data_IF_013157934917
#
_entry.id   IF_013157934917
#
_cell.length_a   1.000
_cell.length_b   1.000
_cell.length_c   1.000
_cell.angle_alpha   90.00
_cell.angle_beta   90.00
_cell.angle_gamma   90.00
#
_symmetry.space_group_name_H-M   'P 1'
#
loop_
_entity.id
_entity.type
_entity.pdbx_description
1 polymer ?
#
# COMPACT_ATOMS: atom_id res chain seq x y z
N UNK A 1 46.66 -26.73 -84.24
CA UNK A 1 45.64 -25.78 -84.65
C UNK A 1 44.79 -25.41 -82.77
N UNK A 2 44.95 -24.46 -82.96
CA UNK A 2 44.54 -24.04 -81.73
C UNK A 2 43.31 -23.79 -81.30
N UNK A 3 42.73 -23.77 -79.79
CA UNK A 3 41.76 -23.07 -79.59
C UNK A 3 41.10 -23.46 -78.11
N UNK A 4 41.44 -21.95 -77.22
CA UNK A 4 41.61 -22.01 -75.77
C UNK A 4 39.96 -21.88 -75.52
N UNK A 5 40.01 -22.91 -74.10
CA UNK A 5 38.28 -22.61 -73.18
C UNK A 5 38.59 -22.50 -71.88
N UNK A 6 39.16 -21.24 -71.63
CA UNK A 6 38.15 -20.39 -70.33
C UNK A 6 37.86 -21.53 -69.52
N UNK A 7 38.21 -21.08 -68.06
CA UNK A 7 37.43 -21.15 -66.82
C UNK A 7 36.24 -20.47 -67.00
N UNK A 8 35.40 -21.12 -66.29
CA UNK A 8 34.02 -20.03 -65.71
C UNK A 8 33.62 -20.25 -64.54
N UNK A 9 34.22 -19.30 -63.81
CA UNK A 9 33.85 -18.79 -62.46
C UNK A 9 32.23 -18.68 -62.34
N UNK A 10 31.44 -20.05 -62.23
CA UNK A 10 30.23 -20.05 -61.95
C UNK A 10 29.35 -19.95 -61.33
N UNK A 11 30.14 -20.63 -59.96
CA UNK A 11 29.66 -21.17 -58.22
C UNK A 11 29.63 -19.78 -57.51
N UNK A 12 30.34 -19.64 -57.50
CA UNK A 12 30.14 -17.97 -56.44
C UNK A 12 29.09 -16.80 -56.53
N UNK A 13 28.40 -16.45 -58.03
CA UNK A 13 28.04 -15.43 -58.14
C UNK A 13 26.50 -15.97 -58.27
N UNK A 14 26.20 -17.51 -58.48
CA UNK A 14 25.25 -18.37 -57.88
C UNK A 14 24.64 -18.18 -56.53
N UNK A 15 25.77 -18.48 -55.84
CA UNK A 15 25.59 -19.04 -54.58
C UNK A 15 24.77 -17.75 -53.67
N UNK A 16 25.68 -15.82 -54.07
CA UNK A 16 25.21 -14.76 -53.95
C UNK A 16 24.15 -14.31 -54.05
N UNK A 17 23.28 -14.73 -55.29
CA UNK A 17 22.61 -14.64 -55.96
C UNK A 17 21.26 -15.42 -55.21
N UNK A 18 21.06 -16.94 -54.55
CA UNK A 18 20.01 -17.23 -53.96
C UNK A 18 20.33 -17.18 -52.50
N UNK A 19 21.16 -16.63 -51.59
CA UNK A 19 21.52 -16.05 -50.58
C UNK A 19 20.90 -14.84 -50.37
N UNK A 20 21.11 -13.63 -51.68
CA UNK A 20 20.28 -12.25 -51.62
C UNK A 20 18.74 -12.93 -51.62
N UNK A 21 18.10 -13.73 -52.50
CA UNK A 21 16.84 -13.31 -52.71
C UNK A 21 16.14 -14.03 -51.71
N UNK A 22 16.52 -14.66 -51.10
CA UNK A 22 15.53 -15.18 -49.34
C UNK A 22 15.87 -14.44 -48.60
N UNK A 23 17.30 -13.74 -48.15
CA UNK A 23 17.40 -12.58 -46.80
C UNK A 23 17.00 -11.72 -47.14
N UNK A 24 16.85 -11.01 -47.88
CA UNK A 24 16.21 -9.39 -48.35
C UNK A 24 14.67 -9.89 -47.70
N UNK A 25 13.83 -10.57 -48.08
CA UNK A 25 12.21 -10.57 -47.83
C UNK A 25 12.23 -10.42 -46.23
N UNK A 26 13.46 -11.77 -45.76
CA UNK A 26 13.28 -12.37 -44.31
C UNK A 26 13.38 -10.77 -43.37
N UNK A 27 14.59 -10.25 -43.83
CA UNK A 27 14.84 -8.98 -43.20
C UNK A 27 13.80 -8.06 -42.89
N UNK A 28 12.89 -7.73 -44.26
CA UNK A 28 11.84 -7.04 -44.84
C UNK A 28 10.76 -7.24 -44.11
N UNK A 29 10.84 -8.21 -43.71
CA UNK A 29 9.49 -9.12 -42.88
C UNK A 29 9.96 -8.61 -41.22
N UNK A 30 11.39 -8.83 -40.95
CA UNK A 30 11.88 -8.50 -39.67
C UNK A 30 10.89 -6.51 -39.23
N UNK A 31 11.79 -6.41 -40.56
CA UNK A 31 11.57 -4.50 -40.31
C UNK A 31 10.32 -3.98 -40.44
N UNK A 32 9.42 -4.99 -41.40
CA UNK A 32 8.18 -4.45 -41.44
C UNK A 32 7.14 -5.29 -40.23
N UNK A 33 7.33 -6.38 -39.39
CA UNK A 33 7.05 -6.46 -38.29
C UNK A 33 7.51 -5.64 -36.99
N UNK A 34 8.75 -5.36 -36.93
CA UNK A 34 8.97 -4.10 -36.09
C UNK A 34 9.00 -2.90 -35.95
N UNK A 35 8.31 -2.38 -37.31
CA UNK A 35 7.63 -1.63 -37.73
C UNK A 35 5.82 -1.42 -37.42
N UNK A 36 5.26 -2.95 -37.26
CA UNK A 36 4.24 -2.53 -37.47
C UNK A 36 3.95 -3.13 -36.19
N UNK A 37 5.01 -3.82 -35.06
CA UNK A 37 5.29 -3.69 -33.53
C UNK A 37 5.53 -2.22 -33.22
N UNK A 38 5.87 -1.45 -33.81
CA UNK A 38 6.82 0.15 -33.36
C UNK A 38 5.26 0.82 -33.59
N UNK A 39 4.30 0.22 -34.29
CA UNK A 39 3.19 1.24 -34.28
C UNK A 39 2.53 1.16 -32.94
N UNK A 40 2.73 1.68 -32.15
CA UNK A 40 2.11 2.14 -31.06
C UNK A 40 0.56 1.80 -30.70
N UNK A 41 -0.09 0.49 -30.50
CA UNK A 41 -1.42 0.49 -30.19
C UNK A 41 -1.80 1.94 -30.01
N UNK A 42 -2.52 2.51 -29.92
CA UNK A 42 -3.26 3.41 -29.33
C UNK A 42 -3.75 2.83 -28.04
N UNK A 43 -3.01 2.91 -27.04
CA UNK A 43 -3.41 2.62 -25.88
C UNK A 43 -5.03 3.12 -25.23
N UNK A 44 -5.73 1.70 -26.10
CA UNK A 44 -6.80 2.34 -25.91
C UNK A 44 -7.13 2.57 -24.24
N UNK A 45 -7.11 4.06 -24.03
CA UNK A 45 -7.18 4.05 -22.12
C UNK A 45 -8.30 3.50 -21.80
N UNK A 46 -8.42 2.82 -21.07
CA UNK A 46 -9.74 1.91 -20.39
C UNK A 46 -10.26 2.81 -19.69
N UNK A 47 -11.73 2.95 -19.70
CA UNK A 47 -12.76 3.87 -19.81
C UNK A 47 -12.61 4.76 -18.17
N UNK A 48 -12.75 5.74 -17.51
CA UNK A 48 -12.48 6.10 -16.90
C UNK A 48 -14.13 5.82 -15.46
N UNK A 49 -14.23 5.52 -14.70
CA UNK A 49 -15.18 5.42 -13.67
C UNK A 49 -15.72 7.24 -13.74
N UNK A 50 -17.13 7.23 -13.25
CA UNK A 50 -17.67 8.38 -12.43
C UNK A 50 -17.06 8.90 -11.21
N UNK A 51 -17.15 10.44 -11.01
CA UNK A 51 -16.76 10.19 -9.98
C UNK A 51 -17.31 10.14 -9.01
N UNK A 52 -16.63 10.28 -7.88
CA UNK A 52 -16.85 9.36 -6.62
C UNK A 52 -16.58 10.49 -5.46
N UNK A 53 -17.11 10.09 -4.00
CA UNK A 53 -16.77 10.81 -2.96
C UNK A 53 -16.16 10.36 -1.36
N UNK A 54 -15.34 10.98 -0.55
CA UNK A 54 -14.91 10.37 0.40
C UNK A 54 -15.87 9.98 1.43
N UNK A 55 -16.26 9.07 1.69
CA UNK A 55 -17.30 8.25 2.88
C UNK A 55 -16.96 8.53 4.17
N UNK A 56 -15.61 7.93 4.53
CA UNK A 56 -14.65 8.17 6.00
C UNK A 56 -13.40 7.84 5.70
N UNK A 57 -13.13 9.35 6.41
CA UNK A 57 -11.01 8.95 7.14
C UNK A 57 -10.70 8.65 7.97
N UNK A 58 -9.85 7.42 8.67
CA UNK A 58 -9.22 6.78 9.37
C UNK A 58 -7.91 6.53 9.34
N UNK A 59 -7.53 7.38 11.11
CA UNK A 59 -5.91 7.04 11.30
C UNK A 59 -6.01 6.06 11.80
N UNK A 60 -4.72 5.54 12.21
CA UNK A 60 -4.31 4.88 12.85
C UNK A 60 -2.96 5.26 13.73
N UNK A 61 -2.61 6.32 14.82
CA UNK A 61 -1.41 6.71 15.22
C UNK A 61 -0.67 5.64 15.14
N UNK A 62 -1.08 4.47 16.16
CA UNK A 62 0.03 3.45 16.77
C UNK A 62 -0.06 2.26 15.57
N UNK A 63 0.92 1.34 15.14
CA UNK A 63 0.76 0.56 14.34
C UNK A 63 0.14 -0.84 14.95
N UNK A 64 -0.71 -1.03 14.21
CA UNK A 64 -1.83 -2.51 15.17
C UNK A 64 -2.68 -2.06 15.68
N UNK A 65 -2.48 -1.01 16.24
CA UNK A 65 -3.90 -0.40 17.35
C UNK A 65 -4.53 -0.30 16.78
N UNK A 66 -6.57 0.22 17.55
CA UNK A 66 -7.16 0.66 16.91
C UNK A 66 -6.84 2.09 16.64
N UNK A 67 -7.69 1.88 15.17
CA UNK A 67 -7.81 3.79 14.74
C UNK A 67 -9.39 4.19 15.14
N UNK A 68 -9.27 5.67 14.72
CA UNK A 68 -10.65 6.81 15.01
C UNK A 68 -10.83 6.96 13.72
N UNK A 69 -12.27 7.74 13.16
CA UNK A 69 -12.77 8.25 12.09
C UNK A 69 -12.69 9.62 12.47
N UNK A 70 -12.08 10.40 11.36
CA UNK A 70 -12.17 11.46 11.49
C UNK A 70 -12.72 12.45 10.58
N UNK A 71 -13.21 13.81 10.66
CA UNK A 71 -14.01 14.88 9.26
C UNK A 71 -13.26 15.35 8.53
N UNK A 72 -12.05 15.46 9.18
CA UNK A 72 -10.79 15.90 8.11
C UNK A 72 -9.69 15.99 8.95
N UNK A 73 -8.25 15.82 7.74
CA UNK A 73 -6.73 15.72 8.07
C UNK A 73 -5.95 16.46 6.87
N UNK A 74 -4.78 16.25 7.85
CA UNK A 74 -3.84 16.66 6.52
C UNK A 74 -2.78 15.24 6.02
N UNK A 75 -3.61 15.42 4.68
CA UNK A 75 -2.67 14.42 3.73
C UNK A 75 -0.91 14.80 3.35
N UNK A 76 -0.14 14.06 3.93
CA UNK A 76 1.18 13.96 3.90
C UNK A 76 1.67 13.22 2.96
N UNK A 77 2.91 13.57 2.25
CA UNK A 77 3.40 12.65 1.46
C UNK A 77 3.82 11.20 2.21
N UNK A 78 3.67 11.07 3.55
CA UNK A 78 3.96 9.76 4.36
C UNK A 78 3.05 8.92 4.32
N UNK A 79 1.80 9.91 4.94
CA UNK A 79 0.21 8.98 5.01
C UNK A 79 -0.87 10.28 5.43
N UNK A 80 -1.62 10.02 6.09
CA UNK A 80 -2.93 10.53 6.64
C UNK A 80 -1.69 11.01 7.81
N UNK A 81 -2.34 12.56 8.07
CA UNK A 81 -1.48 12.84 9.59
C UNK A 81 -1.56 12.09 10.63
N UNK A 82 -0.33 11.77 11.63
CA UNK A 82 -0.53 10.92 12.18
C UNK A 82 -0.72 9.58 12.29
N UNK A 83 -1.15 9.57 11.11
CA UNK A 83 -1.09 7.76 10.82
C UNK A 83 0.18 6.82 10.89
N UNK A 84 0.19 5.79 11.53
CA UNK A 84 1.27 5.39 12.23
C UNK A 84 2.47 5.75 12.33
N UNK A 85 2.43 6.79 12.93
CA UNK A 85 3.44 7.45 13.66
C UNK A 85 4.30 6.81 14.95
N UNK A 86 3.63 6.10 15.79
CA UNK A 86 4.16 4.76 16.38
C UNK A 86 3.75 3.58 16.20
N UNK A 87 4.56 2.71 16.81
CA UNK A 87 4.78 0.99 16.91
C UNK A 87 4.98 1.14 18.41
N UNK A 88 4.57 -0.39 18.50
CA UNK A 88 5.10 -0.76 19.99
C UNK A 88 5.96 -1.98 19.34
N UNK A 89 7.42 -1.95 19.84
CA UNK A 89 8.42 -2.90 20.08
C UNK A 89 8.91 -4.08 21.15
N UNK A 90 9.28 -5.14 20.58
CA UNK A 90 10.00 -5.55 22.21
C UNK A 90 10.83 -5.14 22.90
N UNK A 91 11.16 -5.06 24.08
CA UNK A 91 12.01 -4.36 24.73
C UNK A 91 13.58 -4.98 24.53
N UNK A 92 13.70 -6.55 24.17
CA UNK A 92 14.98 -7.16 24.16
C UNK A 92 15.27 -6.88 22.64
N UNK A 93 14.95 -6.95 21.66
CA UNK A 93 15.23 -6.96 20.36
C UNK A 93 14.81 -5.12 19.34
N UNK A 94 13.57 -4.51 19.73
CA UNK A 94 13.33 -3.94 19.76
C UNK A 94 12.51 -4.08 18.21
N UNK A 95 12.13 -4.93 18.07
CA UNK A 95 11.24 -5.72 17.07
C UNK A 95 9.90 -5.51 17.05
N UNK A 96 9.21 -4.51 15.97
CA UNK A 96 8.12 -4.53 15.61
C UNK A 96 6.82 -6.02 16.35
N UNK A 97 5.97 -5.31 17.07
CA UNK A 97 4.39 -6.07 17.11
C UNK A 97 3.36 -5.54 16.26
N UNK A 98 2.66 -6.90 16.22
CA UNK A 98 1.97 -6.61 15.17
C UNK A 98 0.13 -7.99 15.52
N UNK A 99 -0.95 -7.06 15.18
CA UNK A 99 -1.97 -8.13 15.52
C UNK A 99 -1.83 -9.05 14.85
N UNK A 100 -0.89 -9.67 13.85
CA UNK A 100 -0.53 -11.14 13.63
C UNK A 100 0.20 -11.93 14.73
N UNK A 101 1.05 -11.65 15.58
CA UNK A 101 1.76 -11.87 16.71
C UNK A 101 0.86 -11.74 18.07
N UNK A 102 0.15 -10.79 18.24
CA UNK A 102 -0.90 -10.49 19.18
C UNK A 102 -2.24 -9.71 18.89
N UNK A 103 -3.32 -10.19 18.53
CA UNK A 103 -4.61 -9.55 18.43
C UNK A 103 -4.91 -8.81 19.52
N UNK A 104 -4.64 -9.04 20.65
CA UNK A 104 -5.16 -7.95 21.67
C UNK A 104 -4.54 -6.23 21.60
N UNK A 105 -3.69 -6.37 20.67
CA UNK A 105 -3.18 -4.77 19.91
C UNK A 105 -4.40 -4.10 19.69
N UNK A 106 -5.56 -4.60 19.25
CA UNK A 106 -6.53 -4.15 18.66
C UNK A 106 -7.29 -3.13 19.75
N UNK A 107 -7.37 -3.76 21.11
CA UNK A 107 -7.93 -3.82 21.99
C UNK A 107 -7.69 -1.90 23.21
N UNK A 108 -6.01 -2.34 22.34
CA UNK A 108 -5.54 -0.66 22.34
C UNK A 108 -6.15 0.59 22.22
N UNK A 109 -6.97 1.56 22.40
CA UNK A 109 -6.95 3.02 21.78
C UNK A 109 -6.25 3.82 21.59
N UNK A 110 -6.41 4.61 20.41
CA UNK A 110 -6.33 6.08 20.62
C UNK A 110 -7.57 7.43 20.43
N UNK A 111 -6.65 8.42 20.48
CA UNK A 111 -8.00 9.59 20.45
C UNK A 111 -7.24 10.57 20.06
N UNK A 112 -7.34 11.40 19.80
CA UNK A 112 -6.53 12.73 19.53
C UNK A 112 -7.23 14.14 19.73
N UNK A 113 -7.10 14.75 20.58
CA UNK A 113 -7.48 16.14 21.26
C UNK A 113 -6.96 17.81 20.42
N UNK A 114 -7.50 17.74 19.25
CA UNK A 114 -6.76 18.89 18.26
C UNK A 114 -6.44 20.24 19.43
N UNK A 115 -6.86 20.74 20.41
CA UNK A 115 -7.01 21.82 21.00
C UNK A 115 -6.00 21.67 22.13
N UNK A 116 -5.93 20.48 22.74
CA UNK A 116 -4.26 20.48 23.51
C UNK A 116 -3.22 20.19 22.37
N UNK A 117 -3.78 19.25 21.62
CA UNK A 117 -2.63 18.73 20.81
C UNK A 117 -2.05 17.25 21.18
N UNK A 118 -3.05 16.05 22.23
CA UNK A 118 -2.81 15.26 22.98
C UNK A 118 -3.30 14.05 22.35
N UNK A 119 -2.31 13.22 22.05
CA UNK A 119 -2.69 12.22 22.02
C UNK A 119 -3.22 10.70 22.99
N UNK A 120 -4.46 11.09 23.50
CA UNK A 120 -4.41 9.72 24.67
C UNK A 120 -4.36 8.09 23.64
N UNK A 121 -3.54 7.15 24.58
CA UNK A 121 -3.58 5.58 24.69
C UNK A 121 -4.24 5.15 25.88
N UNK A 122 -5.11 4.52 25.30
CA UNK A 122 -6.01 3.42 26.40
C UNK A 122 -6.07 2.55 26.16
N UNK A 123 -6.29 1.71 27.15
CA UNK A 123 -6.41 -0.04 27.51
C UNK A 123 -7.38 -0.39 28.98
N UNK A 124 -8.44 -0.52 29.13
CA UNK A 124 -9.30 -0.70 29.63
C UNK A 124 -9.53 0.33 30.65
N UNK A 125 -8.94 0.52 31.98
CA UNK A 125 -9.03 1.91 32.94
C UNK A 125 -7.69 2.26 32.49
N UNK A 126 -6.52 1.74 32.44
CA UNK A 126 -5.55 2.10 32.05
C UNK A 126 -5.57 3.11 30.71
N UNK A 127 -4.65 4.79 31.13
CA UNK A 127 -4.47 5.93 29.88
C UNK A 127 -3.44 6.45 30.25
N UNK A 128 -2.84 6.86 29.11
CA UNK A 128 -1.64 7.66 29.09
C UNK A 128 -1.39 8.90 27.79
N UNK A 129 -1.10 10.11 28.31
CA UNK A 129 -1.40 11.09 27.08
C UNK A 129 0.07 11.40 26.97
N UNK A 130 0.42 11.36 25.50
CA UNK A 130 1.79 12.48 25.24
C UNK A 130 1.31 13.11 23.71
N UNK A 131 2.09 14.12 23.51
CA UNK A 131 1.72 15.24 22.62
C UNK A 131 1.51 14.53 21.19
N UNK A 132 0.63 14.69 20.30
CA UNK A 132 0.36 13.84 19.10
C UNK A 132 1.42 14.86 18.25
N UNK A 133 1.74 15.82 17.96
CA UNK A 133 3.09 16.22 17.55
C UNK A 133 3.97 16.54 17.99
N UNK A 134 4.86 15.84 18.83
CA UNK A 134 6.39 16.10 19.98
C UNK A 134 6.98 16.81 19.25
N UNK A 135 7.62 18.13 19.56
CA UNK A 135 8.78 18.83 19.47
C UNK A 135 10.03 17.66 19.51
N UNK A 136 11.53 18.54 18.76
CA UNK A 136 12.73 16.63 19.09
C UNK A 136 12.96 17.48 20.62
N UNK A 137 13.09 18.89 21.11
CA UNK A 137 13.26 19.11 22.49
C UNK A 137 12.64 18.05 23.20
N UNK A 138 11.24 18.06 23.05
CA UNK A 138 10.25 16.92 23.59
C UNK A 138 10.68 15.75 23.71
N UNK A 139 10.98 15.38 22.75
CA UNK A 139 11.69 14.07 22.54
C UNK A 139 13.04 13.34 23.14
N UNK A 140 13.69 14.48 22.74
CA UNK A 140 14.71 14.19 23.25
C UNK A 140 14.97 14.21 25.08
N UNK A 141 14.38 14.92 25.96
CA UNK A 141 13.68 15.37 27.06
C UNK A 141 13.17 13.88 27.45
N UNK A 142 12.23 12.79 27.01
CA UNK A 142 10.60 11.83 27.24
C UNK A 142 11.46 10.87 26.78
N UNK A 143 12.51 10.51 25.93
CA UNK A 143 12.69 9.33 25.26
C UNK A 143 14.29 9.30 24.43
N UNK A 144 14.54 7.98 24.38
CA UNK A 144 15.86 7.65 23.31
C UNK A 144 15.84 7.18 22.30
N UNK A 145 16.92 7.80 21.29
CA UNK A 145 17.06 7.75 19.97
C UNK A 145 17.78 6.46 20.04
N UNK A 146 16.86 5.44 19.03
CA UNK A 146 17.67 3.98 19.26
C UNK A 146 17.38 3.39 17.85
N UNK A 147 17.97 2.21 17.55
CA UNK A 147 17.51 1.54 16.34
C UNK A 147 16.35 0.78 16.80
N UNK A 148 15.67 0.46 15.73
CA UNK A 148 14.02 -0.43 16.06
C UNK A 148 14.07 -1.38 14.21
N UNK A 149 13.56 -2.25 14.59
CA UNK A 149 13.32 -3.23 13.49
C UNK A 149 11.58 -3.58 12.91
N UNK A 150 11.53 -3.10 11.71
CA UNK A 150 10.07 -3.76 10.99
C UNK A 150 10.28 -4.20 9.76
N UNK A 151 10.03 -4.87 9.11
CA UNK A 151 10.22 -6.04 8.18
C UNK A 151 11.61 -6.34 7.26
N UNK A 152 12.43 -6.23 8.29
CA UNK A 152 13.47 -6.54 8.46
C UNK A 152 14.51 -5.54 7.85
N UNK A 153 13.79 -4.29 8.15
CA UNK A 153 14.63 -2.87 7.93
C UNK A 153 14.69 -2.23 8.87
N UNK A 154 15.80 -2.05 9.21
CA UNK A 154 15.82 -1.30 10.54
C UNK A 154 16.35 0.03 10.14
N UNK A 155 15.24 0.45 11.13
CA UNK A 155 15.11 2.84 11.09
C UNK A 155 15.05 3.26 12.29
N UNK A 156 15.37 4.09 12.80
CA UNK A 156 15.27 5.22 13.97
C UNK A 156 14.08 5.63 14.70
N UNK A 157 13.79 5.41 15.96
CA UNK A 157 12.92 5.72 16.64
C UNK A 157 13.03 6.37 18.17
N UNK A 158 12.09 7.04 18.68
CA UNK A 158 11.89 7.48 19.91
C UNK A 158 11.93 6.69 20.55
N UNK A 159 12.45 5.66 21.17
CA UNK A 159 11.79 4.86 22.37
C UNK A 159 11.45 5.67 23.95
N UNK A 160 9.75 5.28 24.45
CA UNK A 160 9.86 5.90 25.14
C UNK A 160 9.97 5.13 27.02
N UNK A 161 9.98 5.75 28.33
CA UNK A 161 9.85 5.23 29.16
C UNK A 161 9.18 3.97 29.02
N UNK A 162 9.56 2.91 29.78
CA UNK A 162 9.09 1.49 30.02
C UNK A 162 8.00 2.31 31.20
N UNK A 163 8.04 2.64 32.21
CA UNK A 163 6.70 3.21 32.83
C UNK A 163 5.66 3.37 32.50
N UNK A 164 5.57 4.17 31.18
CA UNK A 164 4.48 4.35 30.25
C UNK A 164 3.80 3.26 29.87
N UNK A 165 4.83 1.93 29.56
CA UNK A 165 4.64 0.61 28.91
C UNK A 165 4.29 -0.15 29.92
N UNK A 166 4.47 -0.16 30.84
CA UNK A 166 4.12 -1.56 31.90
C UNK A 166 2.72 -1.89 32.02
N UNK A 167 1.82 -0.97 31.70
CA UNK A 167 0.52 -1.96 32.02
C UNK A 167 0.04 -2.69 30.63
N UNK A 168 0.58 -1.96 29.89
CA UNK A 168 0.30 -2.67 28.40
C UNK A 168 1.24 -3.76 27.71
N UNK A 169 2.47 -4.25 28.88
CA UNK A 169 3.10 -5.35 28.60
C UNK A 169 2.82 -6.39 29.67
N UNK A 170 1.86 -6.07 30.78
CA UNK A 170 1.28 -6.56 31.54
C UNK A 170 0.19 -7.39 31.06
N UNK A 171 -0.55 -6.17 30.50
CA UNK A 171 -1.57 -6.92 29.42
C UNK A 171 -1.07 -8.02 28.48
N UNK A 172 -0.31 -7.38 26.96
CA UNK A 172 0.30 -8.47 25.87
C UNK A 172 0.86 -9.79 26.53
N UNK A 173 1.25 -9.81 27.58
CA UNK A 173 1.53 -10.76 28.01
C UNK A 173 3.53 -10.84 28.10
N UNK A 174 4.26 -9.61 26.81
CA UNK A 174 5.39 -9.57 26.42
C UNK A 174 5.86 -7.92 26.72
N UNK A 175 7.29 -8.09 26.93
CA UNK A 175 7.68 -6.78 27.45
C UNK A 175 7.76 -5.64 26.37
N UNK A 176 7.23 -4.83 25.99
CA UNK A 176 7.09 -3.84 25.30
C UNK A 176 7.41 -2.25 24.95
N UNK A 177 8.27 -1.59 24.27
CA UNK A 177 8.52 -0.30 24.53
C UNK A 177 7.76 0.34 23.32
N UNK A 178 6.96 1.62 23.63
CA UNK A 178 6.34 2.78 22.47
C UNK A 178 7.33 3.30 21.64
N UNK A 179 7.02 2.91 20.63
CA UNK A 179 8.58 4.22 20.19
C UNK A 179 7.50 5.46 19.25
N UNK A 180 7.68 6.06 18.71
CA UNK A 180 7.96 7.52 18.17
C UNK A 180 9.00 7.29 16.49
N UNK A 181 8.14 7.50 15.10
CA UNK A 181 9.02 7.25 14.42
C UNK A 181 10.25 8.34 14.10
N UNK A 182 11.60 8.37 14.24
CA UNK A 182 13.23 8.84 14.08
C UNK A 182 13.14 9.98 12.62
N UNK A 183 14.22 10.96 12.70
CA UNK A 183 13.63 11.48 11.64
C UNK A 183 14.51 10.75 10.51
N UNK A 184 15.00 9.96 10.41
CA UNK A 184 15.49 9.34 8.99
C UNK A 184 14.62 9.00 8.36
N UNK A 185 14.51 9.27 6.92
CA UNK A 185 12.74 8.95 6.36
C UNK A 185 12.89 7.44 5.97
N UNK A 186 12.02 6.01 6.33
CA UNK A 186 11.55 5.23 5.60
C UNK A 186 11.61 5.20 4.66
N UNK A 187 12.64 5.43 2.96
CA UNK A 187 12.31 5.18 1.90
C UNK A 187 11.00 3.70 0.97
N UNK A 188 10.04 4.20 0.27
CA UNK A 188 9.26 3.18 -0.04
C UNK A 188 10.27 2.20 -1.10
N UNK A 189 9.80 0.83 -0.41
CA UNK A 189 9.88 -0.35 -0.77
C UNK A 189 9.41 -0.93 -2.16
N UNK A 190 9.64 -2.13 -2.18
CA UNK A 190 8.94 -2.88 -3.50
C UNK A 190 8.24 -2.30 -5.14
N UNK A 191 6.80 -2.07 -4.56
CA UNK A 191 6.36 -1.57 -6.12
C UNK A 191 7.03 0.20 -5.87
N UNK A 192 6.88 0.73 -4.80
CA UNK A 192 7.79 2.50 -4.40
C UNK A 192 8.98 2.75 -4.51
N UNK A 193 9.48 2.09 -5.00
CA UNK A 193 10.92 2.39 -5.10
C UNK A 193 10.97 3.73 -6.01
N UNK A 194 11.79 4.57 -5.85
CA UNK A 194 11.94 5.94 -6.74
C UNK A 194 12.27 5.51 -8.02
N UNK A 195 12.89 4.45 -8.64
CA UNK A 195 12.57 4.22 -9.93
C UNK A 195 11.51 3.55 -10.89
N UNK A 196 10.48 3.22 -9.72
CA UNK A 196 9.07 2.68 -10.22
C UNK A 196 8.01 3.92 -10.06
N UNK A 197 8.41 4.56 -8.99
CA UNK A 197 7.15 5.59 -8.50
C UNK A 197 7.86 6.91 -9.45
N UNK A 198 9.35 7.10 -10.18
CA UNK A 198 9.54 8.54 -10.55
C UNK A 198 10.08 9.71 -9.49
N UNK A 199 10.27 9.23 -8.29
CA UNK A 199 10.45 9.96 -7.11
C UNK A 199 10.51 9.35 -5.78
N UNK A 200 11.29 9.86 -5.05
CA UNK A 200 11.48 9.94 -3.93
C UNK A 200 10.28 9.82 -2.97
N UNK A 201 9.68 8.78 -2.13
CA UNK A 201 8.80 8.98 -1.31
C UNK A 201 9.32 8.21 0.15
N UNK A 202 8.72 8.42 0.98
CA UNK A 202 8.79 7.33 2.48
C UNK A 202 7.61 7.45 3.14
N UNK A 203 7.71 6.48 4.05
CA UNK A 203 6.39 6.21 4.80
C UNK A 203 6.83 6.02 6.76
N UNK A 204 6.28 6.59 7.59
CA UNK A 204 6.19 6.39 8.85
C UNK A 204 6.36 4.58 9.34
N UNK A 205 5.05 4.01 10.15
CA UNK A 205 4.97 2.64 10.61
C UNK A 205 4.26 2.02 9.80
N UNK A 206 4.00 2.55 8.73
CA UNK A 206 2.92 1.51 7.71
C UNK A 206 3.56 0.38 7.32
N UNK A 207 2.79 -0.44 6.99
CA UNK A 207 3.86 -1.90 6.21
C UNK A 207 4.34 -2.11 5.04
N UNK A 208 3.33 -0.48 4.19
CA UNK A 208 4.20 -1.10 2.74
C UNK A 208 4.28 0.93 2.23
N UNK A 209 2.83 1.61 2.11
CA UNK A 209 2.77 2.43 1.38
C UNK A 209 2.05 3.55 1.88
N UNK A 210 2.06 4.78 1.80
CA UNK A 210 1.50 5.47 2.55
C UNK A 210 -0.09 5.80 3.06
N UNK A 211 -0.84 5.03 2.12
CA UNK A 211 -2.02 5.32 2.05
C UNK A 211 -2.63 4.21 1.69
N UNK A 212 -3.68 4.07 2.28
CA UNK A 212 -4.39 2.70 1.99
C UNK A 212 -5.85 3.45 1.13
N UNK A 213 -6.63 3.18 0.14
CA UNK A 213 -7.74 3.05 -0.31
C UNK A 213 -8.74 1.92 -0.57
N UNK A 214 -9.79 1.90 0.08
CA UNK A 214 -11.14 1.37 -0.42
C UNK A 214 -12.38 1.50 -0.37
N UNK A 215 -13.25 1.09 -1.08
CA UNK A 215 -14.39 1.21 -1.57
C UNK A 215 -15.54 0.42 -0.70
N UNK A 216 -16.25 0.87 -0.31
CA UNK A 216 -17.55 0.30 0.14
C UNK A 216 -18.53 -0.35 -0.46
N UNK A 217 -18.71 -0.37 -1.79
CA UNK A 217 -19.03 -0.96 -2.89
C UNK A 217 -18.35 -2.14 -2.74
N UNK A 218 -17.24 -2.79 -2.97
CA UNK A 218 -15.94 -3.73 -2.40
C UNK A 218 -16.62 -4.60 -1.50
N UNK A 219 -16.83 -3.66 0.09
CA UNK A 219 -16.97 -4.00 1.06
C UNK A 219 -18.32 -4.35 1.09
N UNK A 220 -18.95 -4.24 0.36
CA UNK A 220 -20.68 -4.85 0.46
C UNK A 220 -20.35 -6.46 0.16
N UNK A 221 -19.88 -6.12 -1.02
CA UNK A 221 -19.99 -7.31 -2.17
C UNK A 221 -19.32 -8.77 -1.45
N UNK A 222 -18.29 -8.28 -0.84
CA UNK A 222 -18.01 -9.28 0.21
C UNK A 222 -18.79 -9.63 1.41
N UNK A 223 -19.13 -8.37 2.01
CA UNK A 223 -20.17 -9.07 2.87
C UNK A 223 -21.10 -9.74 2.61
N UNK A 224 -22.00 -9.67 1.06
CA UNK A 224 -23.17 -10.32 0.81
C UNK A 224 -22.54 -12.28 0.33
N UNK A 225 -21.03 -12.14 -0.13
CA UNK A 225 -20.56 -13.54 -0.56
C UNK A 225 -20.13 -14.39 1.36
N UNK A 226 -20.00 -13.34 2.30
CA UNK A 226 -19.80 -14.15 3.73
C UNK A 226 -21.43 -14.48 4.09
N UNK A 227 -22.19 -13.75 3.98
CA UNK A 227 -23.53 -13.47 3.93
C UNK A 227 -23.93 -15.22 3.69
N UNK A 228 -24.25 -15.03 2.14
CA UNK A 228 -24.60 -16.39 1.40
C UNK A 228 -23.89 -17.46 1.85
N UNK A 229 -22.23 -17.13 2.39
CA UNK A 229 -21.40 -18.60 3.49
C UNK A 229 -21.76 -18.92 4.30
N UNK A 230 -22.83 -18.15 4.96
CA UNK A 230 -23.47 -18.63 6.38
C UNK A 230 -22.54 -17.89 7.52
N UNK A 231 -21.65 -16.98 6.90
CA UNK A 231 -20.86 -16.16 8.18
C UNK A 231 -21.08 -14.62 8.25
N UNK A 232 -21.13 -14.56 9.45
CA UNK A 232 -21.50 -12.80 9.88
C UNK A 232 -20.74 -11.53 9.17
N UNK A 233 -21.20 -10.53 8.65
CA UNK A 233 -20.93 -9.18 8.08
C UNK A 233 -20.04 -8.94 8.87
N UNK A 234 -19.15 -8.19 8.37
CA UNK A 234 -17.79 -7.71 8.96
C UNK A 234 -17.36 -5.87 8.39
N UNK A 235 -17.13 -5.43 8.89
CA UNK A 235 -16.64 -4.08 9.22
C UNK A 235 -15.38 -3.91 8.02
N UNK A 236 -15.35 -2.66 7.39
CA UNK A 236 -14.47 -2.35 6.34
C UNK A 236 -13.16 -1.92 7.47
N UNK A 237 -13.07 -1.73 8.97
CA UNK A 237 -11.79 -1.24 9.28
C UNK A 237 -10.94 -2.53 9.82
N UNK A 238 -11.49 -3.82 9.80
CA UNK A 238 -10.68 -4.92 9.32
C UNK A 238 -9.71 -4.77 8.46
N UNK A 239 -10.07 -4.25 7.38
CA UNK A 239 -8.82 -3.90 6.58
C UNK A 239 -7.99 -2.55 6.69
N UNK A 240 -8.17 -2.00 7.73
CA UNK A 240 -7.20 -0.86 8.10
C UNK A 240 -7.18 0.39 6.99
N UNK A 241 -8.00 1.22 6.47
CA UNK A 241 -7.84 1.83 5.21
C UNK A 241 -7.87 3.21 5.96
N UNK A 242 -7.32 4.00 5.04
CA UNK A 242 -7.16 4.88 5.33
C UNK A 242 -8.36 6.57 4.86
N UNK A 243 -8.50 6.10 3.25
CA UNK A 243 -9.84 6.66 2.59
C UNK A 243 -10.54 5.95 2.48
N UNK A 244 -11.82 6.29 3.13
CA UNK A 244 -12.74 5.44 2.02
C UNK A 244 -13.98 6.18 1.31
N UNK A 245 -14.19 5.28 -0.13
CA UNK A 245 -14.77 6.20 -0.81
C UNK A 245 -16.01 5.23 -1.17
N UNK A 246 -17.23 5.48 -1.44
CA UNK A 246 -18.57 5.08 -1.32
C UNK A 246 -18.32 3.97 -2.88
N UNK A 247 -17.90 4.05 -3.41
CA UNK A 247 -17.64 3.30 -4.92
C UNK A 247 -19.04 3.16 -5.55
N UNK A 248 -19.52 3.06 -6.93
CA UNK A 248 -20.38 2.83 -7.72
C UNK A 248 -20.59 1.44 -8.09
N UNK A 249 -18.96 0.69 -8.64
CA UNK A 249 -18.99 -0.70 -8.84
C UNK A 249 -18.40 -1.11 -8.22
N UNK A 250 -18.35 -2.84 -7.37
CA UNK A 250 -17.30 -3.54 -6.73
C UNK A 250 -16.19 -3.78 -7.26
N UNK A 251 -15.20 -3.76 -6.89
CA UNK A 251 -13.84 -4.01 -7.50
C UNK A 251 -12.97 -3.70 -8.42
N UNK A 252 -13.85 -2.20 -9.21
CA UNK A 252 -13.59 -1.08 -9.67
C UNK A 252 -11.99 -0.60 -9.77
N UNK A 253 -11.45 -0.73 -8.31
CA UNK A 253 -10.47 -0.45 -7.74
C UNK A 253 -9.57 -0.65 -8.40
N UNK A 254 -9.14 -2.10 -8.24
CA UNK A 254 -8.40 -3.36 -8.94
C UNK A 254 -7.56 -2.22 -10.16
N UNK A 255 -8.01 -1.71 -10.43
CA UNK A 255 -7.78 -1.01 -11.91
C UNK A 255 -7.18 0.54 -11.91
N UNK A 256 -7.52 1.12 -11.19
CA UNK A 256 -6.90 2.40 -10.24
C UNK A 256 -5.15 2.54 -10.63
N UNK A 257 -5.12 3.78 -11.79
CA UNK A 257 -3.29 4.21 -11.94
C UNK A 257 -3.10 4.96 -10.98
N UNK A 258 -4.03 6.39 -11.46
CA UNK A 258 -4.00 7.96 -10.96
C UNK A 258 -4.85 8.08 -10.36
N UNK A 259 -5.09 8.89 -9.08
CA UNK A 259 -6.23 9.60 -8.32
C UNK A 259 -6.16 10.96 -7.86
N UNK A 260 -6.86 11.78 -8.03
CA UNK A 260 -7.20 13.16 -8.02
C UNK A 260 -8.12 13.23 -6.67
N UNK A 261 -8.21 14.18 -5.81
CA UNK A 261 -9.27 14.25 -4.21
C UNK A 261 -9.46 15.87 -4.40
N UNK A 262 -10.46 16.50 -4.67
CA UNK A 262 -10.60 17.86 -4.28
C UNK A 262 -10.67 18.43 -5.91
N UNK A 263 -10.58 19.94 -5.79
CA UNK A 263 -10.94 20.32 -7.13
C UNK A 263 -9.76 21.86 -6.93
N UNK A 264 -9.14 22.38 -7.66
CA UNK A 264 -8.18 24.03 -7.90
C UNK A 264 -7.52 23.73 -7.34
N UNK A 265 -7.26 24.87 -5.70
CA UNK A 265 -6.29 25.17 -4.99
C UNK A 265 -6.04 23.85 -4.08
N UNK A 266 -7.49 23.08 -3.84
CA UNK A 266 -7.02 22.20 -3.15
C UNK A 266 -6.98 20.77 -3.58
N UNK A 267 -6.29 20.58 -4.50
CA UNK A 267 -6.27 19.55 -5.25
C UNK A 267 -5.24 18.53 -5.05
N UNK A 268 -5.40 17.50 -4.41
CA UNK A 268 -4.40 16.47 -4.02
C UNK A 268 -3.94 15.12 -5.41
N UNK A 269 -3.02 15.21 -5.68
CA UNK A 269 -2.90 13.79 -6.54
C UNK A 269 -2.27 12.68 -5.42
N UNK A 270 -2.42 11.39 -6.14
CA UNK A 270 -2.00 10.15 -5.53
C UNK A 270 -1.55 8.94 -6.70
N UNK A 271 -0.34 8.29 -6.76
CA UNK A 271 -0.42 7.42 -7.85
C UNK A 271 -0.61 6.39 -6.44
N UNK A 272 -1.70 5.38 -7.50
CA UNK A 272 -2.04 3.82 -6.81
C UNK A 272 -0.68 2.85 -7.37
N UNK A 273 -0.12 2.49 -6.29
CA UNK A 273 1.09 1.83 -6.62
C UNK A 273 1.21 0.47 -6.51
N UNK A 274 0.25 -0.12 -6.25
CA UNK A 274 -0.32 -1.56 -6.36
C UNK A 274 -1.31 -1.88 -5.59
N UNK A 275 -2.03 -2.89 -5.69
CA UNK A 275 -3.27 -4.00 -4.80
C UNK A 275 -2.70 -3.90 -3.52
N UNK A 276 -3.53 -4.37 -2.87
CA UNK A 276 -3.21 -4.27 -1.21
C UNK A 276 -3.14 -5.75 -0.91
N UNK A 277 -2.44 -6.42 -0.89
CA UNK A 277 -2.19 -8.11 -0.82
C UNK A 277 -2.57 -8.37 0.77
N UNK A 278 -3.54 -9.26 1.10
CA UNK A 278 -4.11 -9.18 2.47
C UNK A 278 -3.23 -10.34 3.39
N UNK A 279 -3.52 -10.19 4.95
CA UNK A 279 -2.73 -11.25 5.29
C UNK A 279 -4.43 -11.59 6.10
N UNK A 280 -3.99 -12.30 6.77
CA UNK A 280 -5.24 -12.86 7.88
C UNK A 280 -5.59 -11.61 9.27
N UNK A 281 -4.96 -10.64 8.97
CA UNK A 281 -5.14 -9.72 10.11
C UNK A 281 -6.44 -9.40 10.29
N UNK A 282 -7.85 -9.40 9.02
CA UNK A 282 -9.01 -8.96 8.09
C UNK A 282 -9.76 -10.41 9.30
N UNK A 283 -9.41 -10.93 10.07
CA UNK A 283 -9.75 -12.07 10.94
C UNK A 283 -10.09 -11.89 12.14
N UNK A 284 -9.40 -10.64 12.68
CA UNK A 284 -9.57 -10.17 13.93
C UNK A 284 -10.37 -9.69 13.89
N UNK A 285 -11.36 -9.63 14.70
CA UNK A 285 -12.33 -8.85 15.60
C UNK A 285 -11.77 -7.36 16.60
N UNK A 286 -12.03 -6.55 16.19
CA UNK A 286 -11.21 -5.32 16.48
C UNK A 286 -11.84 -4.26 17.93
N UNK A 287 -13.38 -4.70 18.46
CA UNK A 287 -13.34 -4.90 19.35
C UNK A 287 -12.85 -6.01 20.83
N UNK A 288 -13.15 -7.20 19.77
CA UNK A 288 -13.35 -8.23 21.01
C UNK A 288 -11.55 -9.15 20.98
N UNK A 289 -10.77 -8.49 20.20
CA UNK A 289 -9.42 -9.43 19.73
C UNK A 289 -9.92 -10.69 19.25
N UNK A 290 -10.99 -11.31 19.08
CA UNK A 290 -11.37 -12.81 18.49
C UNK A 290 -10.97 -12.75 17.26
N UNK A 291 -10.67 -13.99 17.39
CA UNK A 291 -9.46 -14.17 15.77
C UNK A 291 -10.49 -15.21 14.94
N UNK A 292 -11.13 -14.60 13.57
CA UNK A 292 -11.85 -15.93 13.49
C UNK A 292 -11.09 -16.58 12.71
N UNK A 293 -11.19 -17.97 13.01
CA UNK A 293 -10.37 -18.77 12.68
C UNK A 293 -9.83 -18.70 10.64
N UNK A 294 -10.81 -18.55 10.06
CA UNK A 294 -11.29 -18.47 8.57
C UNK A 294 -11.63 -17.08 7.90
N UNK A 295 -12.47 -16.89 8.13
CA UNK A 295 -13.28 -15.54 7.74
C UNK A 295 -12.37 -14.17 8.31
N UNK A 296 -12.30 -13.30 7.45
CA UNK A 296 -12.80 -13.10 5.98
C UNK A 296 -11.48 -14.14 4.93
N UNK A 297 -9.95 -14.10 5.77
CA UNK A 297 -9.72 -14.50 4.67
C UNK A 297 -9.95 -16.10 3.83
N UNK A 298 -10.18 -16.68 4.08
CA UNK A 298 -11.13 -17.85 3.32
C UNK A 298 -12.12 -17.78 1.90
N UNK A 299 -12.42 -16.69 2.51
CA UNK A 299 -13.59 -15.91 1.06
C UNK A 299 -13.09 -15.32 0.05
N UNK A 300 -12.27 -14.25 0.85
CA UNK A 300 -11.30 -14.01 -0.09
C UNK A 300 -10.15 -14.60 -0.86
N UNK A 301 -9.93 -16.17 -0.19
CA UNK A 301 -8.90 -16.78 -1.26
C UNK A 301 -9.31 -17.25 -2.29
N UNK A 302 -10.96 -17.58 -2.38
CA UNK A 302 -11.87 -18.06 -3.17
C UNK A 302 -11.54 -17.33 -5.04
N UNK A 303 -11.46 -16.03 -4.41
CA UNK A 303 -11.56 -15.04 -6.32
C UNK A 303 -11.14 -13.81 -5.44
N UNK A 304 -10.30 -13.39 -4.60
CA UNK A 304 -9.65 -12.36 -4.88
C UNK A 304 -7.82 -12.50 -5.20
N UNK A 305 -7.43 -13.83 -5.55
CA UNK A 305 -5.87 -13.96 -6.11
C UNK A 305 -5.91 -13.45 -7.51
N UNK A 306 -6.26 -12.18 -7.49
CA UNK A 306 -6.02 -11.39 -8.62
C UNK A 306 -4.67 -10.75 -9.24
N UNK A 307 -3.70 -10.45 -8.30
CA UNK A 307 -2.42 -10.31 -8.66
C UNK A 307 -1.32 -11.05 -8.96
N UNK A 308 -1.08 -11.26 -10.24
CA UNK A 308 0.32 -12.28 -10.32
C UNK A 308 1.32 -11.83 -9.72
N UNK A 309 1.76 -10.95 -9.23
CA UNK A 309 3.03 -10.87 -8.42
C UNK A 309 3.46 -12.51 -7.45
N UNK A 310 1.95 -11.78 -6.43
CA UNK A 310 2.04 -13.28 -6.07
C UNK A 310 0.28 -13.56 -5.58
N UNK A 311 0.47 -14.89 -6.66
CA UNK A 311 -1.08 -15.28 -6.53
C UNK A 311 -1.25 -16.34 -5.23
N UNK A 312 -0.61 -16.49 -4.46
CA UNK A 312 -1.27 -17.15 -3.12
C UNK A 312 -1.99 -16.36 -1.92
N UNK A 313 -1.90 -14.94 -1.89
CA UNK A 313 -2.48 -13.77 -1.34
C UNK A 313 -4.11 -13.06 -2.29
N UNK A 314 -4.61 -13.20 -1.54
CA UNK A 314 -5.62 -12.27 -2.26
C UNK A 314 -5.67 -10.91 -1.77
N UNK A 315 -6.37 -10.03 -2.62
CA UNK A 315 -6.44 -8.56 -2.41
C UNK A 315 -7.64 -8.23 -2.50
N UNK A 316 -7.40 -6.67 -1.40
CA UNK A 316 -8.54 -5.49 -1.10
C UNK A 316 -7.75 -4.67 -0.89
N UNK A 317 -8.00 -3.34 -1.58
CA UNK A 317 -7.80 -1.95 -1.59
C UNK A 317 -7.06 -1.76 -2.35
N UNK A 318 -6.62 -0.65 -2.43
CA UNK A 318 -5.36 0.01 -3.58
C UNK A 318 -4.47 0.83 -2.55
N UNK A 319 -3.17 0.34 -2.51
CA UNK A 319 -1.94 1.08 -2.05
C UNK A 319 -1.44 2.02 -2.81
N UNK A 320 -1.29 3.73 -1.82
CA UNK A 320 -1.00 4.95 -2.84
C UNK A 320 -0.40 5.88 -2.14
N UNK A 321 0.42 6.23 -2.87
CA UNK A 321 1.71 7.34 -2.74
C UNK A 321 0.91 8.23 -2.82
N UNK A 322 0.59 9.41 -2.06
CA UNK A 322 0.54 11.08 -2.73
C UNK A 322 1.85 11.54 -3.18
N UNK A 323 1.56 12.28 -3.93
CA UNK A 323 2.42 13.60 -4.67
C UNK A 323 2.10 15.16 -4.04
N UNK A 324 1.08 15.04 -3.55
CA UNK A 324 0.80 16.39 -3.13
C UNK A 324 -0.03 16.71 -1.95
N UNK A 325 0.89 17.61 -1.08
CA UNK A 325 0.00 17.85 0.35
C UNK A 325 -0.64 18.45 0.52
N UNK A 326 -1.68 18.40 1.27
CA UNK A 326 -3.01 19.11 2.15
C UNK A 326 -4.29 18.83 2.50
N UNK A 327 -4.90 19.68 3.05
CA UNK A 327 -6.11 19.49 3.44
C UNK A 327 -7.10 18.50 2.93
N UNK A 328 -7.51 17.19 3.62
CA UNK A 328 -8.18 16.30 3.32
C UNK A 328 -9.45 16.33 4.15
N UNK A 329 -10.55 15.65 3.65
CA UNK A 329 -11.90 16.08 4.61
C UNK A 329 -12.94 15.08 3.74
N UNK A 330 -14.06 14.26 4.73
CA UNK A 330 -14.93 13.90 4.34
C UNK A 330 -16.17 14.39 3.60
N UNK A 331 -16.26 13.96 2.31
CA UNK A 331 -17.21 15.17 1.13
C UNK A 331 -16.59 15.08 0.26
N UNK A 332 -15.08 14.87 0.04
CA UNK A 332 -14.16 15.43 -1.02
C UNK A 332 -15.01 15.12 -2.40
N UNK A 333 -14.85 15.35 -3.33
CA UNK A 333 -14.75 14.99 -4.79
C UNK A 333 -13.77 13.89 -4.77
N UNK A 334 -13.95 12.87 -5.40
CA UNK A 334 -13.13 11.81 -5.86
C UNK A 334 -12.83 11.11 -6.89
N UNK A 335 -11.50 11.64 -8.10
CA UNK A 335 -11.57 11.11 -9.46
C UNK A 335 -10.54 10.40 -9.56
N UNK A 336 -10.91 9.22 -10.29
CA UNK A 336 -9.88 8.71 -11.02
C UNK A 336 -9.30 9.04 -12.13
N UNK A 337 -7.90 9.48 -12.88
CA UNK A 337 -7.43 10.16 -13.85
C UNK A 337 -7.17 8.84 -14.57
N UNK A 338 -6.22 7.70 -14.39
CA UNK A 338 -6.09 7.08 -15.17
C UNK A 338 -6.53 5.45 -14.68
N UNK A 339 -6.34 4.17 -15.57
CA UNK A 339 -7.14 3.45 -15.48
C UNK A 339 -5.54 1.94 -15.66
N UNK A 340 -5.17 1.09 -15.42
CA UNK A 340 -4.54 -0.09 -15.77
C UNK A 340 -5.06 -1.62 -15.68
N UNK A 341 -4.41 -2.58 -16.47
CA UNK A 341 -4.32 -3.92 -16.28
C UNK A 341 -2.86 -4.05 -15.39
N UNK A 342 -1.75 -3.22 -15.65
CA UNK A 342 -0.47 -3.42 -15.55
C UNK A 342 -0.28 -3.69 -13.64
N UNK A 343 -0.82 -4.20 -12.56
CA UNK A 343 -0.85 -3.78 -11.17
C UNK A 343 -0.32 -5.25 -11.14
N UNK A 344 0.57 -5.28 -10.46
CA UNK A 344 1.80 -6.20 -10.42
C UNK A 344 2.27 -6.20 -8.96
N UNK A 345 2.61 -7.16 -7.94
CA UNK A 345 3.15 -7.02 -6.42
C UNK A 345 4.12 -7.42 -6.18
N UNK A 346 5.44 -6.48 -6.18
CA UNK A 346 6.99 -6.64 -5.86
C UNK A 346 6.59 -6.60 -4.39
N UNK A 347 7.67 -7.80 -3.83
CA UNK A 347 7.93 -7.78 -2.42
C UNK A 347 8.86 -6.73 -1.83
N UNK A 348 8.73 -5.91 -0.73
CA UNK A 348 9.44 -4.80 -0.34
C UNK A 348 10.92 -5.67 0.40
N UNK A 349 10.53 -6.39 0.65
CA UNK A 349 11.59 -7.73 1.52
C UNK A 349 12.18 -8.60 0.94
N UNK A 350 13.22 -8.00 -0.26
CA UNK A 350 13.77 -8.99 -0.91
C UNK A 350 15.38 -8.55 -1.15
#
# INVERSE_FOLDING_TARGET
>A
MDSFHILSSSSMAQTLFVASSLILPIVLIFILSRVISGRSASKSSLPLPASDEIVRLRVYPIKSCRGFDVKSTKLLRTGLDLDRNWMFVTAEKREFITIRTNSNMTLITTAWDADTDMLTIALNEYSFEIPAHPTTQWLEKNGELIKAEIWSEKTDAWEYSATLTKPISEFLNMDVRLVYKGPKPRVLSGNGTPQRLGRTEATKFADMMPVLVASMASMNELNDRLANAGEDKIEIERFRPNIIIRGSVPWIEDGWKTLQIGEGGHRLDLDVVCRCLRCQVPNVHPITAEKHPRQPWNQLMKYRRIDAGLKFKPSFGMLCAPSVEGHLEVGMKFQVKAMTNDHFFISPMK
#
